data_IF_583340755880
#
_entry.id   IF_583340755880
#
_cell.length_a   1.000
_cell.length_b   1.000
_cell.length_c   1.000
_cell.angle_alpha   90.00
_cell.angle_beta   90.00
_cell.angle_gamma   90.00
#
_symmetry.space_group_name_H-M   'P 1'
#
loop_
_entity.id
_entity.type
_entity.pdbx_description
1 polymer ?
#
# COMPACT_ATOMS: atom_id res chain seq x y z
N UNK A 1 -5.67 -9.39 2.35
CA UNK A 1 -5.72 -8.00 2.25
C UNK A 1 -6.22 -7.03 2.66
N UNK A 2 -6.03 -6.20 3.82
CA UNK A 2 -7.02 -5.68 4.29
C UNK A 2 -7.38 -4.09 3.88
N UNK A 3 -8.82 -3.97 3.28
CA UNK A 3 -9.36 -2.43 3.00
C UNK A 3 -9.16 -1.36 4.02
N UNK A 4 -9.47 -1.81 5.26
CA UNK A 4 -9.04 -0.77 6.33
C UNK A 4 -8.24 0.41 6.22
N UNK A 5 -7.01 -0.15 5.63
CA UNK A 5 -5.56 0.18 6.11
C UNK A 5 -5.24 1.02 4.83
N UNK A 6 -5.59 0.82 3.57
CA UNK A 6 -5.60 1.33 2.64
C UNK A 6 -6.68 2.80 2.65
N UNK A 7 -7.97 2.40 2.94
CA UNK A 7 -8.70 3.68 3.26
C UNK A 7 -8.44 4.68 4.21
N UNK A 8 -7.81 4.48 5.36
CA UNK A 8 -6.74 5.50 6.16
C UNK A 8 -6.10 6.05 5.90
N UNK A 9 -5.19 4.98 4.88
CA UNK A 9 -4.10 6.04 3.98
C UNK A 9 -4.06 7.13 3.31
N UNK A 10 -4.99 6.70 2.40
CA UNK A 10 -5.89 7.92 1.25
C UNK A 10 -6.59 8.95 2.18
N UNK A 11 -7.35 8.79 3.59
CA UNK A 11 -7.65 10.05 4.30
C UNK A 11 -6.95 10.56 4.99
N UNK A 12 -5.75 9.98 5.10
CA UNK A 12 -4.53 11.40 5.66
C UNK A 12 -3.90 11.84 4.53
N UNK A 13 -3.65 11.20 3.58
CA UNK A 13 -3.45 12.08 1.88
C UNK A 13 -3.94 13.10 1.53
N UNK A 14 -5.48 12.84 1.60
CA UNK A 14 -6.40 13.91 1.24
C UNK A 14 -6.23 15.00 2.23
N UNK A 15 -6.47 14.95 3.60
CA UNK A 15 -6.36 15.67 4.33
C UNK A 15 -5.07 16.61 4.21
N UNK A 16 -4.14 15.95 4.21
CA UNK A 16 -2.87 16.45 4.00
C UNK A 16 -3.16 18.13 2.56
N UNK A 17 -3.54 17.25 1.50
CA UNK A 17 -4.18 17.75 0.29
C UNK A 17 -5.23 18.74 0.89
N UNK A 18 -5.36 19.34 1.89
CA UNK A 18 -6.02 19.93 2.18
C UNK A 18 -8.05 19.61 1.79
N UNK A 19 -8.25 18.13 1.14
CA UNK A 19 -9.78 17.81 1.37
C UNK A 19 -10.60 17.64 2.96
N UNK A 20 -11.89 18.22 2.86
CA UNK A 20 -12.38 17.13 3.86
C UNK A 20 -13.12 16.07 3.47
N UNK A 21 -12.97 14.87 4.24
CA UNK A 21 -13.18 13.40 4.12
C UNK A 21 -13.72 13.36 4.83
N UNK A 22 -15.16 12.71 4.56
CA UNK A 22 -16.35 11.81 5.39
C UNK A 22 -15.75 9.95 5.09
N UNK A 23 -15.90 9.31 5.82
CA UNK A 23 -15.67 8.14 5.28
C UNK A 23 -16.85 7.16 6.30
N UNK A 24 -17.20 6.10 5.61
CA UNK A 24 -18.77 5.07 5.86
C UNK A 24 -18.20 3.71 5.71
N UNK A 25 -18.54 2.88 6.55
CA UNK A 25 -17.90 1.38 6.43
C UNK A 25 -19.60 0.74 7.12
N UNK A 26 -19.69 -0.34 6.59
CA UNK A 26 -20.65 -1.09 6.77
C UNK A 26 -20.35 -2.66 6.35
N UNK A 27 -20.25 -2.72 8.27
CA UNK A 27 -19.46 -4.56 8.61
C UNK A 27 -20.31 -5.44 8.28
N UNK A 28 -21.62 -5.43 8.00
CA UNK A 28 -22.51 -6.55 8.04
C UNK A 28 -23.75 -6.40 8.15
N UNK A 29 -24.75 -5.95 6.80
CA UNK A 29 -26.15 -5.90 6.24
C UNK A 29 -26.32 -6.65 5.00
N UNK A 30 -27.46 -6.95 5.08
CA UNK A 30 -28.56 -7.82 4.02
C UNK A 30 -28.38 -6.71 2.90
N UNK A 31 -28.57 -5.37 2.86
CA UNK A 31 -28.22 -3.76 1.74
C UNK A 31 -27.43 -3.13 2.22
N UNK A 32 -26.10 -3.93 1.93
CA UNK A 32 -25.13 -2.89 2.51
C UNK A 32 -25.09 -1.93 1.27
N UNK A 33 -25.35 -2.37 0.14
CA UNK A 33 -25.43 -0.82 -0.93
C UNK A 33 -26.06 0.11 -0.94
N UNK A 34 -27.20 -0.42 -0.40
CA UNK A 34 -28.23 0.94 0.17
C UNK A 34 -28.03 1.95 1.04
N UNK A 35 -27.27 1.13 1.81
CA UNK A 35 -26.82 1.85 3.29
C UNK A 35 -25.48 2.92 3.06
N UNK A 36 -24.74 2.11 2.53
CA UNK A 36 -23.36 2.92 1.67
C UNK A 36 -23.65 4.50 0.85
N UNK A 37 -24.54 3.73 0.00
CA UNK A 37 -25.41 4.96 -1.12
C UNK A 37 -26.03 6.40 -0.12
N UNK A 38 -26.97 5.56 1.10
CA UNK A 38 -27.18 6.30 2.47
C UNK A 38 -26.00 7.35 3.03
N UNK A 39 -25.07 6.78 3.55
CA UNK A 39 -23.89 7.38 3.87
C UNK A 39 -23.14 8.40 2.91
N UNK A 40 -23.03 8.05 1.79
CA UNK A 40 -22.50 8.89 0.80
C UNK A 40 -23.17 10.14 0.69
N UNK A 41 -24.83 10.06 0.27
CA UNK A 41 -26.01 10.90 0.05
C UNK A 41 -26.30 11.86 1.24
N UNK A 42 -25.84 11.45 2.85
CA UNK A 42 -25.33 12.49 3.69
C UNK A 42 -24.98 13.51 3.33
N UNK A 43 -23.80 13.36 2.43
CA UNK A 43 -22.72 14.59 2.55
C UNK A 43 -23.22 15.06 1.32
N UNK A 44 -22.77 16.77 0.96
CA UNK A 44 -22.48 17.69 -0.16
C UNK A 44 -21.02 17.12 -0.33
N UNK A 45 -20.71 16.12 -0.92
CA UNK A 45 -19.37 16.27 -1.49
C UNK A 45 -19.06 16.21 -3.13
N UNK A 46 -18.08 16.77 -3.75
CA UNK A 46 -17.65 16.75 -5.02
C UNK A 46 -17.33 15.22 -5.30
N UNK A 47 -16.91 15.02 -4.72
CA UNK A 47 -16.81 13.25 -5.85
C UNK A 47 -17.14 12.31 -4.41
N UNK A 48 -17.55 10.87 -4.77
CA UNK A 48 -17.40 9.73 -3.64
C UNK A 48 -17.33 8.75 -4.32
N UNK A 49 -16.67 7.83 -3.43
CA UNK A 49 -15.47 6.96 -4.08
C UNK A 49 -15.54 5.54 -3.58
N UNK A 50 -15.63 4.41 -4.14
CA UNK A 50 -15.64 2.90 -3.71
C UNK A 50 -14.38 2.47 -3.71
N UNK A 51 -13.62 2.16 -2.60
CA UNK A 51 -12.53 1.41 -3.49
C UNK A 51 -12.53 -0.04 -3.16
N UNK A 52 -11.82 -0.77 -4.20
CA UNK A 52 -12.22 -2.30 -4.74
C UNK A 52 -10.55 -2.99 -4.69
N UNK A 53 -10.45 -3.96 -4.46
CA UNK A 53 -9.54 -4.67 -5.48
C UNK A 53 -10.30 -5.87 -6.28
N UNK A 54 -9.58 -6.24 -7.58
CA UNK A 54 -10.21 -7.07 -8.45
C UNK A 54 -9.66 -8.26 -8.05
N UNK A 55 -10.36 -8.97 -8.96
CA UNK A 55 -10.05 -10.56 -8.74
C UNK A 55 -10.55 -10.86 -10.33
N UNK A 56 -10.00 -12.24 -10.91
CA UNK A 56 -9.97 -12.96 -11.94
C UNK A 56 -9.49 -14.31 -12.13
N UNK A 57 -7.98 -14.48 -11.73
CA UNK A 57 -7.29 -15.79 -11.96
C UNK A 57 -6.01 -15.56 -11.41
N UNK A 58 -5.49 -16.64 -10.90
CA UNK A 58 -4.10 -17.00 -10.53
C UNK A 58 -3.11 -16.64 -11.29
N UNK A 59 -2.30 -15.53 -11.23
CA UNK A 59 -1.05 -15.29 -12.31
C UNK A 59 0.06 -14.68 -11.12
N UNK A 60 1.44 -15.01 -11.94
CA UNK A 60 2.86 -14.20 -11.24
C UNK A 60 3.18 -12.68 -11.76
N UNK A 61 2.09 -12.65 -13.10
CA UNK A 61 2.23 -11.45 -13.42
C UNK A 61 0.93 -10.39 -13.15
N UNK A 62 1.97 -8.97 -13.71
CA UNK A 62 0.37 -7.83 -13.27
C UNK A 62 -0.49 -7.97 -14.08
N UNK A 63 -1.70 -7.65 -13.60
CA UNK A 63 -2.73 -7.36 -14.24
C UNK A 63 -3.09 -6.48 -14.29
N UNK A 64 -3.31 -5.26 -13.04
CA UNK A 64 -3.24 -4.10 -13.26
C UNK A 64 -4.38 -3.47 -12.49
N UNK A 65 -4.94 -2.03 -13.05
CA UNK A 65 -5.88 -1.10 -12.44
C UNK A 65 -6.66 -0.63 -13.23
N UNK A 66 -7.93 -0.69 -12.63
CA UNK A 66 -9.11 0.17 -13.66
C UNK A 66 -10.11 0.78 -12.65
N UNK A 67 -10.49 1.92 -13.18
CA UNK A 67 -11.78 2.94 -12.55
C UNK A 67 -12.61 2.74 -12.76
N UNK A 68 -14.45 2.82 -12.87
CA UNK A 68 -15.34 2.88 -13.36
C UNK A 68 -15.66 3.66 -12.75
N UNK A 69 -16.51 4.62 -13.92
CA UNK A 69 -17.33 5.75 -13.48
C UNK A 69 -19.38 5.73 -14.27
N UNK A 70 -19.68 6.36 -13.90
CA UNK A 70 -21.05 6.56 -14.39
C UNK A 70 -21.24 7.40 -15.36
N UNK A 71 -21.14 8.95 -14.82
CA UNK A 71 -21.25 10.73 -15.17
C UNK A 71 -20.25 10.68 -15.70
N UNK A 72 -20.60 12.02 -16.90
CA UNK A 72 -19.04 12.66 -17.01
C UNK A 72 -17.94 13.32 -16.48
N UNK A 73 -18.97 13.97 -14.46
CA UNK A 73 -18.14 14.34 -13.80
C UNK A 73 -17.49 12.71 -13.13
N UNK A 74 -17.87 12.06 -12.61
CA UNK A 74 -16.95 10.90 -12.41
C UNK A 74 -16.10 10.79 -13.05
N UNK A 75 -15.78 10.39 -14.99
CA UNK A 75 -14.84 10.50 -15.24
C UNK A 75 -13.80 11.59 -15.02
N UNK A 76 -13.52 12.28 -14.91
CA UNK A 76 -12.79 13.45 -14.85
C UNK A 76 -11.80 12.74 -13.83
N UNK A 77 -12.45 12.04 -12.67
CA UNK A 77 -11.95 11.93 -11.69
C UNK A 77 -11.34 10.67 -11.72
N UNK A 78 -11.70 9.73 -12.29
CA UNK A 78 -11.91 8.12 -13.14
C UNK A 78 -10.61 7.92 -13.85
N UNK A 79 -10.29 8.80 -14.76
CA UNK A 79 -9.61 9.34 -15.86
C UNK A 79 -7.86 9.70 -15.00
N UNK A 80 -8.16 10.79 -14.10
CA UNK A 80 -6.83 11.10 -13.25
C UNK A 80 -6.07 10.17 -12.05
N UNK A 81 -7.30 9.89 -11.84
CA UNK A 81 -6.93 8.45 -10.33
C UNK A 81 -6.25 7.04 -11.21
N UNK A 82 -6.72 6.14 -12.53
CA UNK A 82 -6.63 5.60 -13.10
C UNK A 82 -5.05 5.93 -13.82
N UNK A 83 -4.89 7.39 -14.16
CA UNK A 83 -3.42 7.69 -14.68
C UNK A 83 -2.69 7.24 -13.69
N UNK A 84 -2.88 8.26 -12.52
CA UNK A 84 -1.57 7.97 -11.22
C UNK A 84 -1.21 6.32 -10.95
N UNK A 85 -2.74 5.66 -10.87
CA UNK A 85 -2.33 4.33 -10.46
C UNK A 85 -1.31 3.44 -11.62
N UNK A 86 -1.70 3.88 -12.90
CA UNK A 86 -1.17 3.03 -13.88
C UNK A 86 0.61 3.52 -13.75
N UNK A 87 0.82 4.32 -13.44
CA UNK A 87 2.27 4.24 -12.97
C UNK A 87 2.85 2.83 -12.51
N UNK A 88 1.94 2.45 -11.38
CA UNK A 88 2.90 1.46 -10.65
C UNK A 88 2.29 -0.10 -11.14
N UNK A 89 1.29 -0.01 -11.76
CA UNK A 89 0.33 -1.12 -11.96
C UNK A 89 -0.12 -0.95 -13.43
N UNK A 90 -0.09 -1.92 -13.86
CA UNK A 90 -0.49 -2.31 -15.45
C UNK A 90 -1.75 -1.33 -15.96
N UNK A 91 -2.24 -0.47 -17.26
CA UNK A 91 -3.24 0.27 -17.05
C UNK A 91 -3.80 -0.15 -17.63
N UNK A 92 -5.38 -0.16 -17.04
CA UNK A 92 -6.29 -0.95 -17.96
C UNK A 92 -7.47 0.06 -18.22
N UNK A 93 -7.37 1.30 -17.85
CA UNK A 93 -8.66 2.45 -17.82
C UNK A 93 -9.62 2.23 -16.84
N UNK A 94 -10.18 3.69 -17.04
CA UNK A 94 -11.22 4.09 -16.93
C UNK A 94 -12.38 4.02 -18.21
N UNK A 95 -13.20 3.07 -17.04
CA UNK A 95 -13.93 2.66 -18.17
C UNK A 95 -15.55 2.97 -17.45
N UNK A 96 -16.62 2.97 -18.42
CA UNK A 96 -18.03 3.51 -18.38
C UNK A 96 -18.63 2.51 -17.36
N UNK A 97 -19.26 2.22 -16.45
CA UNK A 97 -20.09 1.34 -15.88
C UNK A 97 -21.39 0.82 -16.90
N UNK A 98 -21.20 -0.05 -17.07
CA UNK A 98 -22.31 -0.96 -18.20
C UNK A 98 -22.95 -1.93 -17.91
N UNK A 99 -22.86 -2.13 -16.63
CA UNK A 99 -23.16 -3.27 -15.38
C UNK A 99 -24.34 -2.38 -14.95
N UNK A 100 -24.66 -1.35 -14.63
CA UNK A 100 -25.73 -0.74 -14.14
C UNK A 100 -25.40 -0.77 -12.36
N UNK A 101 -24.21 -0.91 -11.87
CA UNK A 101 -23.88 -0.75 -10.56
C UNK A 101 -24.44 0.16 -9.36
N UNK A 102 -24.96 -1.03 -8.77
CA UNK A 102 -25.99 -0.07 -7.96
C UNK A 102 -25.54 1.28 -7.17
N UNK A 103 -24.50 0.98 -6.56
CA UNK A 103 -23.35 2.00 -6.14
C UNK A 103 -23.46 3.31 -6.68
N UNK A 104 -23.14 2.96 -7.73
CA UNK A 104 -22.81 4.33 -8.53
C UNK A 104 -24.22 5.08 -9.19
N UNK A 105 -24.58 4.19 -9.20
CA UNK A 105 -26.13 4.26 -9.72
C UNK A 105 -27.14 5.05 -8.92
N UNK A 106 -27.24 4.77 -7.88
CA UNK A 106 -27.83 5.85 -6.74
C UNK A 106 -27.60 6.42 -5.54
N UNK A 107 -25.63 6.98 -5.85
CA UNK A 107 -25.16 7.91 -5.38
C UNK A 107 -25.02 9.23 -5.97
N UNK A 108 -25.55 10.31 -5.41
CA UNK A 108 -26.02 11.51 -5.97
C UNK A 108 -24.69 12.41 -6.44
N UNK A 109 -23.83 12.35 -5.55
CA UNK A 109 -22.72 13.11 -6.16
C UNK A 109 -21.59 12.32 -7.45
N UNK A 110 -21.16 13.09 -8.34
CA UNK A 110 -20.10 12.22 -9.20
C UNK A 110 -19.62 11.05 -8.11
N UNK A 111 -19.30 10.09 -8.94
CA UNK A 111 -19.33 8.30 -8.06
C UNK A 111 -18.21 8.02 -8.67
N UNK A 112 -17.09 7.46 -8.17
CA UNK A 112 -16.15 6.17 -9.11
C UNK A 112 -16.11 5.06 -8.26
N UNK A 113 -15.90 3.91 -8.60
CA UNK A 113 -14.90 2.24 -8.11
C UNK A 113 -13.93 2.54 -8.33
N UNK A 114 -12.96 2.53 -7.82
CA UNK A 114 -11.03 2.56 -7.99
C UNK A 114 -11.09 0.52 -8.00
N UNK A 115 -10.60 -0.11 -9.08
CA UNK A 115 -10.40 -1.42 -8.35
C UNK A 115 -8.77 -1.23 -8.95
N UNK A 116 -8.08 -0.85 -7.66
CA UNK A 116 -6.98 -0.38 -6.77
C UNK A 116 -5.60 -1.48 -7.96
N UNK A 117 -6.03 -2.64 -7.58
CA UNK A 117 -4.84 -4.09 -8.12
C UNK A 117 -5.42 -5.26 -8.03
N UNK A 118 -5.26 -6.05 -8.59
CA UNK A 118 -5.56 -7.73 -8.60
C UNK A 118 -5.32 -8.36 -7.61
N UNK A 119 -6.23 -8.86 -6.66
CA UNK A 119 -5.75 -9.58 -5.57
C UNK A 119 -4.96 -11.30 -5.55
N UNK A 120 -5.03 -11.78 -6.83
CA UNK A 120 -4.87 -13.25 -7.22
C UNK A 120 -3.65 -12.56 -8.13
N UNK A 121 -3.22 -11.82 -8.89
CA UNK A 121 -2.11 -11.48 -9.10
C UNK A 121 -0.74 -10.59 -8.42
N UNK A 122 0.23 -12.11 -7.93
CA UNK A 122 1.10 -11.67 -6.95
C UNK A 122 2.02 -10.50 -7.03
N UNK A 123 2.01 -10.07 -8.55
CA UNK A 123 2.99 -8.88 -8.54
C UNK A 123 2.23 -7.47 -7.88
N UNK A 124 0.97 -7.62 -8.12
CA UNK A 124 0.29 -6.56 -8.22
C UNK A 124 0.02 -6.45 -6.56
N UNK A 125 -0.35 -7.55 -6.23
CA UNK A 125 -0.68 -7.50 -4.51
C UNK A 125 1.37 -7.53 -3.68
N UNK A 126 2.64 -8.20 -4.05
CA UNK A 126 3.67 -8.23 -3.36
C UNK A 126 3.71 -6.44 -3.45
N UNK A 127 3.69 -5.94 -4.58
CA UNK A 127 3.51 -4.14 -4.75
C UNK A 127 2.90 -3.43 -3.90
N UNK A 128 1.47 -4.09 -3.89
CA UNK A 128 1.05 -2.66 -2.60
C UNK A 128 1.03 -3.47 -1.78
N UNK A 129 1.21 -4.42 -1.28
CA UNK A 129 1.58 -4.57 0.23
C UNK A 129 2.83 -3.87 0.82
N UNK A 130 4.23 -4.11 -0.15
CA UNK A 130 5.46 -2.98 -0.01
C UNK A 130 4.94 -1.33 0.23
N UNK A 131 4.22 -1.20 -0.75
CA UNK A 131 4.10 0.23 -1.46
C UNK A 131 2.45 1.19 -1.18
N UNK A 132 1.84 0.42 -0.16
CA UNK A 132 0.40 0.45 0.11
C UNK A 132 0.46 2.16 0.64
N UNK A 133 1.23 3.39 0.89
CA UNK A 133 1.71 4.40 1.18
C UNK A 133 1.11 5.18 0.11
N UNK A 134 2.15 4.81 -0.96
CA UNK A 134 2.12 5.50 -2.54
C UNK A 134 1.65 5.23 -3.00
N UNK A 135 0.49 3.88 -3.18
CA UNK A 135 -0.63 3.31 -3.88
C UNK A 135 -1.41 4.58 -3.04
N UNK A 136 -1.82 4.65 -2.10
CA UNK A 136 -2.89 5.68 -1.09
C UNK A 136 -2.68 7.36 -1.55
N UNK A 137 -1.33 7.87 -1.86
CA UNK A 137 -0.84 8.82 -2.69
C UNK A 137 -1.29 9.20 -4.16
N UNK A 138 -0.83 8.43 -4.75
CA UNK A 138 -1.20 8.31 -6.04
C UNK A 138 -3.00 8.67 -6.45
N UNK A 139 -3.68 7.88 -5.28
CA UNK A 139 -5.12 8.02 -5.17
C UNK A 139 -5.46 9.61 -5.13
N UNK A 140 -4.96 9.73 -3.96
CA UNK A 140 -5.57 11.54 -3.34
C UNK A 140 -5.05 12.13 -4.35
N UNK A 141 -3.86 12.08 -4.88
CA UNK A 141 -2.91 12.95 -5.61
C UNK A 141 -4.65 13.16 -7.32
N UNK A 142 -4.61 11.79 -7.67
CA UNK A 142 -5.62 11.80 -8.74
C UNK A 142 -6.72 12.59 -8.31
N UNK A 143 -7.37 12.23 -7.33
CA UNK A 143 -8.52 12.79 -7.00
C UNK A 143 -8.60 14.52 -7.01
N UNK A 144 -7.85 14.91 -6.16
CA UNK A 144 -7.40 16.69 -5.86
C UNK A 144 -6.72 17.32 -7.15
N UNK A 145 -6.42 16.05 -8.22
CA UNK A 145 -5.47 17.04 -8.91
C UNK A 145 -4.17 17.74 -8.72
N UNK A 146 -3.78 17.51 -7.83
CA UNK A 146 -2.43 18.24 -7.92
C UNK A 146 -1.27 17.01 -7.15
N UNK A 147 0.05 17.55 -6.81
CA UNK A 147 0.72 16.06 -6.13
C UNK A 147 0.58 16.97 -4.80
N UNK A 148 0.75 15.66 -3.92
CA UNK A 148 0.93 15.95 -2.71
C UNK A 148 2.01 15.88 -2.07
N UNK A 149 3.35 17.05 -1.46
CA UNK A 149 4.23 16.83 -0.71
C UNK A 149 4.11 16.11 0.34
N UNK A 150 5.23 15.23 0.39
CA UNK A 150 5.00 14.57 1.92
C UNK A 150 5.81 15.62 2.81
N UNK A 151 5.43 16.32 3.74
CA UNK A 151 6.24 16.68 4.59
C UNK A 151 7.16 15.74 5.12
N UNK A 152 8.44 15.77 5.03
CA UNK A 152 9.55 15.00 5.41
C UNK A 152 10.03 16.04 6.01
N UNK A 153 9.46 15.73 7.50
CA UNK A 153 10.39 16.20 8.55
C UNK A 153 12.22 16.07 8.29
N UNK A 154 12.24 17.44 7.67
CA UNK A 154 13.77 17.64 7.03
C UNK A 154 14.50 17.60 8.32
N UNK A 155 15.52 16.28 8.40
CA UNK A 155 17.16 16.53 8.41
C UNK A 155 17.93 16.34 7.27
N UNK A 156 18.87 17.47 6.91
CA UNK A 156 19.34 17.54 5.92
C UNK A 156 20.27 16.34 5.79
N UNK A 157 21.16 16.07 4.49
CA UNK A 157 22.23 15.07 4.02
C UNK A 157 22.10 14.83 2.54
N UNK A 158 22.77 15.72 1.89
CA UNK A 158 23.02 14.94 0.45
C UNK A 158 24.08 13.87 0.50
N UNK A 159 24.00 12.99 -0.23
CA UNK A 159 24.91 12.05 -1.17
C UNK A 159 24.33 11.26 -1.83
N UNK A 160 24.54 11.08 -2.91
CA UNK A 160 23.65 9.75 -3.75
C UNK A 160 24.00 8.30 -3.13
N UNK A 161 23.82 8.17 -2.40
CA UNK A 161 23.63 6.35 -1.70
C UNK A 161 22.11 5.63 -1.16
N UNK A 162 21.14 6.63 -1.26
CA UNK A 162 20.08 5.83 0.37
C UNK A 162 18.52 5.31 -1.03
N UNK A 163 18.67 4.39 -2.04
CA UNK A 163 17.31 4.14 -2.39
C UNK A 163 16.55 3.17 -1.66
N UNK A 164 16.64 3.24 -0.74
CA UNK A 164 16.32 2.16 0.71
C UNK A 164 16.76 2.99 1.69
N UNK A 165 15.73 3.59 3.10
CA UNK A 165 15.82 3.61 3.98
C UNK A 165 16.06 2.23 5.46
N UNK A 166 15.94 1.28 5.17
CA UNK A 166 16.09 -0.30 5.60
C UNK A 166 16.49 -1.19 5.02
N UNK A 167 17.80 -1.53 5.39
CA UNK A 167 18.17 -3.42 5.20
C UNK A 167 17.67 -4.22 5.96
N UNK A 168 17.24 -5.60 5.45
CA UNK A 168 16.67 -6.66 6.15
C UNK A 168 17.72 -7.14 5.80
N UNK A 169 18.71 -7.88 6.49
CA UNK A 169 19.86 -8.57 6.52
C UNK A 169 19.44 -10.15 6.53
N UNK A 170 20.05 -11.15 5.70
CA UNK A 170 19.60 -12.70 5.98
C UNK A 170 20.67 -13.10 5.52
N UNK A 171 21.03 -14.77 5.86
CA UNK A 171 21.91 -15.73 5.40
C UNK A 171 20.89 -16.98 4.98
N UNK A 172 21.20 -17.34 3.61
CA UNK A 172 20.71 -18.46 3.47
C UNK A 172 19.03 -18.54 2.58
N UNK A 173 18.73 -19.21 2.04
CA UNK A 173 17.26 -19.61 1.53
C UNK A 173 15.86 -19.61 2.15
N UNK A 174 15.95 -19.80 3.51
CA UNK A 174 15.15 -20.55 4.89
C UNK A 174 14.73 -19.10 5.28
N UNK A 175 15.94 -18.40 5.59
CA UNK A 175 15.90 -17.05 6.53
C UNK A 175 15.67 -15.85 5.69
N UNK A 176 15.39 -15.84 4.60
CA UNK A 176 14.91 -14.80 3.37
C UNK A 176 13.53 -14.98 3.23
N UNK A 177 12.85 -16.70 3.64
CA UNK A 177 11.47 -16.20 3.52
C UNK A 177 10.91 -15.37 4.80
N UNK A 178 12.09 -15.09 5.88
CA UNK A 178 10.96 -14.70 6.69
C UNK A 178 11.87 -13.03 6.80
N UNK A 179 12.33 -12.75 5.64
CA UNK A 179 13.24 -11.36 5.39
C UNK A 179 12.43 -10.90 4.52
N UNK A 180 11.76 -11.54 3.82
CA UNK A 180 10.97 -11.19 2.61
C UNK A 180 9.28 -11.01 3.61
N UNK A 181 8.39 -11.83 4.44
CA UNK A 181 7.46 -11.57 4.83
C UNK A 181 7.68 -9.91 5.47
N UNK A 182 8.85 -10.03 6.51
CA UNK A 182 9.30 -8.68 7.20
C UNK A 182 9.39 -7.35 6.32
N UNK A 183 9.84 -7.32 5.12
CA UNK A 183 9.54 -6.45 3.60
C UNK A 183 8.21 -5.90 3.06
N UNK A 184 7.82 -6.52 3.37
CA UNK A 184 6.00 -6.74 2.72
C UNK A 184 5.48 -5.42 3.97
N UNK A 185 6.07 -5.38 5.26
CA UNK A 185 5.30 -4.50 6.36
C UNK A 185 6.52 -3.24 6.50
N UNK A 186 7.56 -3.42 6.09
CA UNK A 186 8.74 -2.03 6.29
C UNK A 186 8.70 -1.14 4.98
N UNK A 187 8.17 -0.26 5.01
CA UNK A 187 8.03 0.55 3.97
C UNK A 187 9.46 1.19 3.72
N UNK A 188 9.68 1.33 2.46
CA UNK A 188 11.20 1.66 1.72
C UNK A 188 12.27 0.76 2.24
N UNK A 189 12.23 -0.16 2.52
CA UNK A 189 13.38 -1.74 2.89
C UNK A 189 13.62 -2.16 1.56
N UNK A 190 15.31 -2.66 1.29
CA UNK A 190 15.19 -3.88 0.85
C UNK A 190 15.86 -4.91 0.98
N UNK A 191 16.05 -6.29 0.62
CA UNK A 191 16.34 -7.33 1.21
C UNK A 191 17.65 -7.67 1.20
N UNK A 192 18.38 -7.94 1.37
CA UNK A 192 20.16 -8.05 1.57
C UNK A 192 20.31 -9.57 2.25
N UNK A 193 21.58 -10.44 1.17
CA UNK A 193 22.29 -11.74 1.64
C UNK A 193 23.00 -10.89 2.62
N UNK A 194 23.78 -11.60 3.83
CA UNK A 194 24.44 -10.97 4.69
C UNK A 194 25.85 -10.60 3.88
N UNK A 195 26.52 -11.73 2.63
CA UNK A 195 27.09 -11.78 1.86
C UNK A 195 27.53 -10.16 1.29
N UNK A 196 26.31 -9.72 0.99
CA UNK A 196 26.13 -8.62 -0.22
C UNK A 196 26.15 -7.35 -0.02
N UNK A 197 25.95 -7.62 1.71
CA UNK A 197 25.43 -6.51 2.69
C UNK A 197 26.85 -5.46 2.63
N UNK A 198 26.90 -4.16 2.67
CA UNK A 198 27.89 -2.90 2.61
C UNK A 198 27.22 -2.07 3.98
N UNK A 199 28.43 -1.89 5.00
CA UNK A 199 28.06 -0.85 6.00
C UNK A 199 27.45 0.06 5.51
N UNK A 200 26.58 0.79 6.02
CA UNK A 200 26.26 2.29 5.99
C UNK A 200 24.96 2.06 4.99
N UNK A 201 24.10 1.15 4.77
CA UNK A 201 24.12 0.93 2.85
C UNK A 201 22.49 1.63 3.20
N UNK A 202 22.07 1.03 4.55
CA UNK A 202 20.53 1.66 4.56
C UNK A 202 20.51 2.33 6.16
N UNK A 203 19.95 3.21 6.14
CA UNK A 203 19.37 4.09 8.09
C UNK A 203 19.56 3.24 9.20
N UNK A 204 18.04 2.19 8.68
CA UNK A 204 18.29 1.48 9.50
C UNK A 204 18.67 -0.68 9.06
N UNK A 205 19.23 -1.35 10.06
CA UNK A 205 19.62 -2.36 9.82
C UNK A 205 18.70 -3.18 10.49
N UNK A 206 18.08 -4.44 9.67
CA UNK A 206 17.02 -5.37 10.52
C UNK A 206 18.05 -6.37 9.83
N UNK A 207 18.17 -7.56 11.37
CA UNK A 207 19.22 -8.88 10.86
C UNK A 207 18.43 -9.90 11.38
N UNK A 208 17.75 -10.93 10.64
CA UNK A 208 17.06 -11.96 10.35
C UNK A 208 17.99 -13.10 11.39
N UNK A 209 18.00 -13.79 11.97
CA UNK A 209 18.85 -14.98 12.27
C UNK A 209 19.89 -15.53 11.63
N UNK A 210 20.58 -16.52 12.62
CA UNK A 210 21.61 -17.20 12.48
C UNK A 210 22.85 -16.59 11.95
N UNK A 211 22.95 -17.15 10.74
CA UNK A 211 24.45 -16.78 10.15
C UNK A 211 25.03 -15.30 9.54
N UNK A 212 23.41 -14.56 9.50
CA UNK A 212 23.38 -12.81 9.41
C UNK A 212 23.89 -12.48 10.76
N UNK A 213 23.17 -13.06 11.52
CA UNK A 213 23.59 -12.22 13.21
C UNK A 213 25.69 -12.16 13.58
N UNK A 214 26.00 -13.24 13.48
CA UNK A 214 27.38 -13.86 13.00
C UNK A 214 28.13 -12.72 11.65
N UNK A 215 27.43 -12.68 10.94
CA UNK A 215 28.29 -11.76 9.73
C UNK A 215 27.99 -10.50 9.96
N UNK A 216 27.02 -10.11 10.39
CA UNK A 216 26.86 -8.33 10.72
C UNK A 216 27.79 -7.84 11.35
N UNK A 217 27.96 -8.80 12.78
CA UNK A 217 28.77 -8.05 13.41
C UNK A 217 30.45 -7.59 12.98
N UNK A 218 30.62 -8.14 11.59
CA UNK A 218 31.71 -8.01 11.06
C UNK A 218 31.42 -5.83 10.91
N UNK A 219 30.64 -5.54 10.84
CA UNK A 219 30.48 -4.19 10.62
C UNK A 219 30.34 -3.31 11.79
N UNK A 220 30.16 -1.88 11.63
CA UNK A 220 30.03 -0.96 13.05
C UNK A 220 28.84 -0.54 12.67
N UNK A 221 27.87 -0.94 11.87
CA UNK A 221 26.52 -0.23 11.90
C UNK A 221 25.78 -1.00 13.44
N UNK A 222 24.57 0.28 13.69
CA UNK A 222 23.93 -0.07 14.63
C UNK A 222 22.74 -1.30 13.95
N UNK A 223 22.53 -2.48 14.44
CA UNK A 223 21.14 -3.37 14.12
C UNK A 223 19.87 -3.94 14.74
N UNK A 224 18.86 -3.99 14.37
CA UNK A 224 18.14 -4.79 15.25
C UNK A 224 18.28 -6.27 15.01
N UNK A 225 18.22 -7.56 16.01
CA UNK A 225 18.46 -8.66 15.88
C UNK A 225 17.03 -9.48 16.00
N UNK A 226 16.33 -10.25 15.31
CA UNK A 226 15.23 -10.87 15.20
C UNK A 226 16.19 -12.70 15.55
N UNK A 227 16.19 -12.84 16.63
CA UNK A 227 16.76 -14.24 16.58
C UNK A 227 15.94 -14.75 18.04
N UNK A 228 15.24 -15.93 17.54
CA UNK A 228 14.72 -16.49 18.75
C UNK A 228 15.62 -18.09 18.69
N UNK A 229 14.76 -18.87 19.40
CA UNK A 229 15.32 -20.00 19.60
C UNK A 229 15.93 -21.12 18.61
N UNK A 230 14.57 -21.02 17.28
CA UNK A 230 14.45 -21.49 16.72
C UNK A 230 13.62 -20.73 15.06
N UNK A 231 13.45 -20.70 14.00
CA UNK A 231 12.55 -20.07 12.99
C UNK A 231 11.17 -20.09 13.82
N UNK A 232 10.43 -20.65 14.20
CA UNK A 232 9.14 -20.53 14.56
C UNK A 232 9.36 -19.14 15.38
N UNK A 233 10.35 -18.86 16.61
CA UNK A 233 10.24 -18.33 17.40
C UNK A 233 11.05 -16.90 16.88
N UNK A 234 11.75 -16.91 15.87
CA UNK A 234 11.94 -15.89 14.87
C UNK A 234 10.65 -15.25 14.73
N UNK A 235 10.23 -16.13 14.00
CA UNK A 235 8.77 -15.58 12.77
C UNK A 235 8.09 -14.96 13.66
N UNK A 236 7.72 -14.94 15.25
CA UNK A 236 7.01 -14.42 16.09
C UNK A 236 7.72 -12.69 16.36
N UNK A 237 8.53 -13.24 16.80
CA UNK A 237 9.81 -11.95 17.14
C UNK A 237 9.46 -10.88 16.11
N UNK A 238 9.50 -11.21 14.78
CA UNK A 238 9.37 -10.51 13.60
C UNK A 238 7.48 -9.83 13.64
N UNK A 239 6.61 -10.98 14.01
CA UNK A 239 5.53 -10.46 14.17
C UNK A 239 5.22 -9.57 15.21
N UNK A 240 5.78 -9.83 16.01
CA UNK A 240 5.02 -9.31 17.09
C UNK A 240 5.75 -7.37 17.37
N UNK A 241 6.82 -7.57 16.50
CA UNK A 241 7.90 -6.39 16.38
C UNK A 241 6.52 -5.50 15.29
N UNK A 242 6.55 -5.90 14.12
CA UNK A 242 5.10 -5.29 12.95
C UNK A 242 3.66 -4.97 14.16
N UNK A 243 3.43 -5.90 14.52
CA UNK A 243 2.05 -5.54 15.30
C UNK A 243 2.09 -4.76 16.55
N UNK A 244 3.37 -4.35 16.72
CA UNK A 244 3.72 -3.02 18.30
C UNK A 244 4.04 -1.81 17.25
N UNK A 245 4.79 -1.83 15.99
CA UNK A 245 4.45 -0.59 15.29
C UNK A 245 3.31 -0.67 14.59
N UNK A 246 2.16 -1.27 14.60
CA UNK A 246 0.82 -1.31 13.73
C UNK A 246 0.83 -1.20 12.69
N UNK A 247 1.98 -1.92 12.07
CA UNK A 247 2.36 -2.66 10.43
C UNK A 247 1.65 -3.39 10.08
N UNK A 248 0.37 -4.24 10.84
CA UNK A 248 -0.34 -6.02 11.09
C UNK A 248 -1.47 -5.17 10.84
#
# INVERSE_FOLDING_TARGET
MKIAILTDLIVKWLKQGGATVYTGKVDKSNNYLAEQCQIANRQNVDVAIQIHFNADHTTLDKMGTETIYKTNNGKVYADRVNTKLATVFKNRGAKSDVRGLFWLSHTKAPAILIEVCFVDSKADTDYYIRHKDIVAKLIAEGILNKSINSNSTESGGNNNMDKFDTAIVYSGETDKAIATIMSFYISNSTIVDIKDYKSYMCRNVFVIEGGATEGIKKYPDKYTNFMGADRKETFKLVLEYLKNKKLL
#
